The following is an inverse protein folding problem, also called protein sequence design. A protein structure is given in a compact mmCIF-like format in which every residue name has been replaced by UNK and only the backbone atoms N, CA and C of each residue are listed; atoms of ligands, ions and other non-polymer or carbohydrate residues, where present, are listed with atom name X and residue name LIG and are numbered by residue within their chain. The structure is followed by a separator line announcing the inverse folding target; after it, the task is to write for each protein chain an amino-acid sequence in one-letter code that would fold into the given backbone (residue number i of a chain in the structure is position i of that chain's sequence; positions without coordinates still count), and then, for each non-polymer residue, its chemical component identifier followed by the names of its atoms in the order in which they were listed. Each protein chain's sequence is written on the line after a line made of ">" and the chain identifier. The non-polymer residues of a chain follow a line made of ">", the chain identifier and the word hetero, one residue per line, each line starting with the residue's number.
data_IF_155690334721
#
_entry.id   IF_155690334721
#
_cell.length_a   1.000
_cell.length_b   1.000
_cell.length_c   1.000
_cell.angle_alpha   90.00
_cell.angle_beta   90.00
_cell.angle_gamma   90.00
#
_symmetry.space_group_name_H-M   'P 1'
#
loop_
_entity.id
_entity.type
_entity.pdbx_description
1 polymer ?
#
# COMPACT_ATOMS: atom_id res chain seq x y z
N UNK A 1 -15.52 1.21 -34.01
CA UNK A 1 -14.69 -0.36 -33.74
C UNK A 1 -12.93 0.12 -33.86
N UNK A 2 -12.04 -0.13 -32.66
CA UNK A 2 -10.85 -0.29 -32.59
C UNK A 2 -10.53 -1.61 -32.16
N UNK A 3 -9.68 -2.30 -32.81
CA UNK A 3 -9.27 -4.02 -32.35
C UNK A 3 -8.24 -3.59 -31.43
N UNK A 4 -7.70 -3.80 -30.31
CA UNK A 4 -6.62 -4.29 -29.37
C UNK A 4 -5.79 -5.04 -30.59
N UNK A 5 -4.44 -3.88 -30.37
CA UNK A 5 -3.27 -4.52 -30.87
C UNK A 5 -2.53 -5.88 -29.85
N UNK A 6 -2.58 -6.11 -28.54
CA UNK A 6 -2.17 -6.46 -27.91
C UNK A 6 -2.93 -8.06 -27.62
N UNK A 7 -4.32 -8.42 -28.18
CA UNK A 7 -4.96 -9.13 -27.86
C UNK A 7 -6.30 -9.39 -29.43
N UNK A 8 -6.32 -8.69 -29.96
CA UNK A 8 -7.48 -8.73 -31.14
C UNK A 8 -8.72 -8.45 -30.91
N UNK A 9 -8.95 -7.86 -29.26
CA UNK A 9 -10.54 -7.68 -28.91
C UNK A 9 -11.09 -6.26 -29.79
N UNK A 10 -12.05 -6.42 -30.04
CA UNK A 10 -13.23 -5.57 -30.40
C UNK A 10 -13.15 -4.50 -29.40
N UNK A 11 -12.93 -3.73 -29.07
CA UNK A 11 -13.28 -2.36 -28.67
C UNK A 11 -14.11 -1.20 -29.12
N UNK A 12 -14.90 -0.65 -28.51
CA UNK A 12 -15.39 0.69 -28.63
C UNK A 12 -14.63 1.48 -29.32
N UNK A 13 -14.73 2.72 -30.22
CA UNK A 13 -13.32 3.75 -30.66
C UNK A 13 -13.27 4.69 -29.45
N UNK A 14 -14.24 5.13 -28.24
CA UNK A 14 -13.53 5.91 -27.25
C UNK A 14 -12.93 5.50 -25.70
N UNK A 15 -13.01 3.64 -26.03
CA UNK A 15 -12.20 3.34 -24.73
C UNK A 15 -10.61 3.58 -24.92
N UNK A 16 -10.30 3.99 -24.04
CA UNK A 16 -8.93 4.26 -23.66
C UNK A 16 -8.21 2.80 -23.21
N UNK A 17 -9.37 2.07 -22.93
CA UNK A 17 -8.06 0.68 -22.53
C UNK A 17 -9.43 -0.46 -23.15
N UNK A 18 -8.33 -1.82 -23.42
CA UNK A 18 -9.01 -2.56 -23.93
C UNK A 18 -10.09 -3.34 -22.60
N UNK A 19 -11.14 -3.94 -22.87
CA UNK A 19 -11.75 -4.78 -21.99
C UNK A 19 -11.74 -6.03 -21.51
N UNK A 20 -10.83 -6.83 -22.40
CA UNK A 20 -10.58 -8.48 -22.47
C UNK A 20 -9.29 -8.52 -21.65
N UNK A 21 -8.00 -7.23 -21.85
CA UNK A 21 -6.88 -7.48 -21.72
C UNK A 21 -6.18 -6.39 -20.72
N UNK A 22 -7.03 -5.12 -20.80
CA UNK A 22 -6.70 -3.72 -20.26
C UNK A 22 -5.19 -3.16 -20.87
N UNK A 23 -4.90 -3.58 -22.19
CA UNK A 23 -4.02 -2.98 -22.96
C UNK A 23 -4.60 -1.42 -22.90
N UNK A 24 -3.55 -0.36 -23.25
CA UNK A 24 -4.14 0.98 -23.72
C UNK A 24 -4.38 0.70 -25.64
N UNK A 25 -5.36 1.69 -25.53
CA UNK A 25 -5.50 1.73 -27.32
C UNK A 25 -5.31 2.86 -27.54
N UNK A 26 -4.21 3.76 -26.82
CA UNK A 26 -4.57 5.45 -26.96
C UNK A 26 -2.84 5.09 -27.76
N UNK A 27 -2.58 4.97 -29.11
CA UNK A 27 -1.38 6.01 -29.31
C UNK A 27 -1.28 6.29 -30.58
N UNK A 28 -0.96 7.60 -30.71
CA UNK A 28 -0.75 8.36 -32.16
C UNK A 28 -1.89 8.92 -33.03
N UNK A 29 -2.55 10.04 -32.47
CA UNK A 29 -3.42 11.33 -33.05
C UNK A 29 -2.19 12.29 -33.13
N UNK A 30 -1.07 12.04 -33.61
CA UNK A 30 -0.44 13.26 -33.88
C UNK A 30 0.18 13.15 -35.28
N UNK A 31 -1.06 13.56 -36.42
CA UNK A 31 -0.17 14.30 -37.66
C UNK A 31 -1.57 14.44 -38.74
N UNK A 32 -2.53 15.37 -38.49
CA UNK A 32 -3.05 16.60 -39.23
C UNK A 32 -3.53 17.75 -38.06
N UNK A 33 -2.24 18.89 -38.76
CA UNK A 33 -2.67 20.58 -38.15
C UNK A 33 -4.11 20.20 -38.44
N UNK A 34 -4.91 20.98 -37.27
CA UNK A 34 -5.56 22.17 -37.66
C UNK A 34 -5.30 23.04 -36.23
N UNK A 35 -4.11 24.07 -36.31
CA UNK A 35 -4.37 25.39 -35.31
C UNK A 35 -6.12 25.61 -35.32
N UNK A 36 -6.75 26.18 -34.26
CA UNK A 36 -7.36 27.20 -33.96
C UNK A 36 -6.90 27.22 -32.60
N UNK A 37 -6.48 28.28 -31.74
CA UNK A 37 -6.24 28.59 -30.64
C UNK A 37 -7.94 28.42 -29.77
N UNK A 38 -7.43 27.86 -28.89
CA UNK A 38 -8.30 28.79 -27.61
C UNK A 38 -7.44 28.52 -26.07
N UNK A 39 -7.06 29.77 -25.38
CA UNK A 39 -6.90 30.15 -24.58
C UNK A 39 -8.58 30.25 -23.54
N UNK A 40 -7.57 29.72 -22.41
CA UNK A 40 -8.55 29.72 -21.17
C UNK A 40 -7.74 29.67 -19.99
N UNK A 41 -7.75 31.11 -19.35
CA UNK A 41 -6.95 31.17 -18.28
C UNK A 41 -7.34 30.59 -16.98
N UNK A 42 -6.96 29.89 -16.19
CA UNK A 42 -7.56 29.56 -15.08
C UNK A 42 -6.22 30.03 -13.69
N UNK A 43 -5.97 31.20 -13.36
CA UNK A 43 -5.08 31.48 -12.66
C UNK A 43 -5.80 31.82 -11.27
N UNK A 44 -5.60 30.72 -10.66
CA UNK A 44 -5.45 30.81 -9.15
C UNK A 44 -3.99 30.83 -8.23
N UNK A 45 -3.59 31.16 -8.08
CA UNK A 45 -2.48 31.63 -6.77
C UNK A 45 -2.33 30.08 -6.06
N UNK A 46 -1.04 30.03 -6.11
CA UNK A 46 -0.42 29.83 -4.14
C UNK A 46 1.04 29.78 -4.29
N UNK A 47 0.74 31.20 -3.37
CA UNK A 47 1.77 31.46 -2.68
C UNK A 47 3.55 30.69 -2.91
N UNK A 48 4.10 31.99 -2.70
CA UNK A 48 5.68 31.51 -3.26
C UNK A 48 6.39 31.30 -1.87
N UNK A 49 7.24 30.02 -1.73
CA UNK A 49 8.28 29.95 -0.99
C UNK A 49 9.50 30.31 -1.68
N UNK A 50 10.38 31.27 -1.25
CA UNK A 50 11.99 31.50 -1.52
C UNK A 50 12.93 30.32 -2.41
N UNK A 51 13.15 30.44 -3.94
CA UNK A 51 14.09 29.11 -4.26
C UNK A 51 15.13 30.37 -4.48
N UNK A 52 16.94 29.48 -3.76
CA UNK A 52 17.79 29.90 -4.23
C UNK A 52 18.33 29.27 -5.77
N UNK A 53 19.12 30.28 -6.05
CA UNK A 53 19.09 30.26 -7.61
C UNK A 53 20.44 28.89 -7.34
N UNK A 54 19.98 27.69 -8.55
CA UNK A 54 20.17 26.91 -9.20
C UNK A 54 20.89 26.94 -10.34
N UNK A 55 22.65 26.88 -10.53
CA UNK A 55 23.11 27.14 -11.50
C UNK A 55 22.92 26.31 -12.59
N UNK A 56 22.81 27.09 -13.84
CA UNK A 56 22.12 25.95 -15.09
C UNK A 56 22.89 24.71 -15.76
N UNK A 57 22.56 23.44 -15.44
CA UNK A 57 22.98 22.44 -16.25
C UNK A 57 22.70 22.59 -17.95
N UNK A 58 23.70 22.39 -18.62
CA UNK A 58 24.06 22.41 -19.81
C UNK A 58 23.31 20.68 -20.23
N UNK A 59 22.53 20.98 -20.83
CA UNK A 59 22.04 19.58 -21.42
C UNK A 59 22.75 19.33 -22.23
N UNK A 60 23.42 18.57 -22.48
CA UNK A 60 24.50 17.84 -23.58
C UNK A 60 23.29 16.70 -24.22
N UNK A 61 23.50 17.24 -25.24
CA UNK A 61 22.63 16.65 -26.17
C UNK A 61 23.05 15.29 -26.53
N UNK A 62 22.78 14.01 -26.51
CA UNK A 62 23.15 12.96 -26.47
C UNK A 62 23.72 12.93 -28.40
N UNK A 63 25.01 12.31 -28.42
CA UNK A 63 25.40 12.06 -29.75
C UNK A 63 24.53 11.25 -30.34
N UNK A 64 24.06 11.67 -31.59
CA UNK A 64 23.28 10.61 -31.94
C UNK A 64 24.19 10.21 -33.44
N UNK A 65 25.02 9.04 -33.39
CA UNK A 65 26.04 8.56 -34.64
C UNK A 65 25.89 6.88 -33.88
N UNK A 66 25.92 5.96 -34.46
CA UNK A 66 25.55 5.64 -35.87
C UNK A 66 25.33 4.00 -35.96
N UNK A 67 24.98 3.42 -36.81
CA UNK A 67 24.33 1.99 -37.04
C UNK A 67 24.94 0.70 -36.59
N UNK A 68 25.06 0.26 -35.57
CA UNK A 68 26.57 -0.98 -35.58
C UNK A 68 24.92 -2.00 -35.40
N UNK A 69 25.71 -3.27 -36.44
CA UNK A 69 25.19 -4.24 -36.39
C UNK A 69 25.85 -5.33 -35.37
N UNK A 70 25.28 -5.45 -34.00
CA UNK A 70 26.25 -6.11 -32.99
C UNK A 70 25.62 -6.76 -32.41
N UNK A 71 26.51 -8.54 -33.08
CA UNK A 71 26.10 -9.87 -32.28
C UNK A 71 25.43 -9.51 -30.74
N UNK A 72 24.39 -10.76 -30.70
CA UNK A 72 23.52 -11.07 -29.45
C UNK A 72 24.65 -11.19 -28.28
N UNK A 73 25.13 -9.99 -27.74
CA UNK A 73 25.72 -10.04 -26.29
C UNK A 73 24.40 -10.28 -24.75
N UNK A 74 24.77 -11.15 -24.55
CA UNK A 74 24.22 -11.52 -23.08
C UNK A 74 23.49 -10.17 -22.76
N UNK A 75 21.88 -9.98 -22.76
CA UNK A 75 21.33 -9.19 -22.28
C UNK A 75 22.07 -8.75 -20.90
N UNK A 76 22.32 -7.39 -20.54
CA UNK A 76 22.68 -6.96 -19.40
C UNK A 76 21.73 -7.40 -18.21
N UNK A 77 22.11 -8.20 -17.26
CA UNK A 77 21.56 -8.84 -16.00
C UNK A 77 20.13 -7.91 -15.63
N UNK A 78 18.89 -8.48 -16.34
CA UNK A 78 17.73 -7.77 -16.14
C UNK A 78 18.00 -7.52 -14.24
N UNK A 79 17.95 -6.27 -14.17
CA UNK A 79 17.88 -6.33 -12.70
C UNK A 79 16.52 -6.33 -12.30
N UNK A 80 16.22 -7.41 -11.30
CA UNK A 80 14.93 -7.89 -11.55
C UNK A 80 13.52 -7.14 -11.24
N UNK A 81 13.28 -6.44 -11.41
CA UNK A 81 11.50 -5.98 -11.34
C UNK A 81 11.08 -6.16 -10.61
N UNK A 82 10.86 -5.35 -9.16
CA UNK A 82 10.13 -5.92 -8.10
C UNK A 82 9.47 -6.91 -8.11
N UNK A 83 9.90 -7.86 -7.69
CA UNK A 83 8.84 -9.04 -7.99
C UNK A 83 7.39 -8.75 -7.51
N UNK A 84 6.63 -10.30 -7.98
CA UNK A 84 5.68 -10.14 -7.74
C UNK A 84 5.55 -10.93 -6.58
N UNK A 85 4.70 -11.11 -5.86
CA UNK A 85 4.57 -11.46 -4.18
C UNK A 85 4.91 -13.39 -4.42
N UNK A 86 5.68 -13.82 -3.50
CA UNK A 86 6.28 -15.14 -3.12
C UNK A 86 5.36 -15.72 -3.47
N UNK A 87 3.76 -15.58 -2.86
CA UNK A 87 2.65 -16.30 -2.53
C UNK A 87 1.99 -16.21 -3.65
N UNK A 88 1.88 -15.12 -4.29
CA UNK A 88 0.96 -14.51 -5.71
C UNK A 88 2.16 -13.79 -6.68
N UNK A 89 1.40 -14.67 -7.95
CA UNK A 89 2.60 -14.85 -8.85
C UNK A 89 2.15 -13.10 -9.46
N UNK A 90 0.55 -12.82 -9.42
CA UNK A 90 0.33 -11.94 -10.44
C UNK A 90 -0.08 -10.49 -9.54
N UNK A 91 0.32 -10.67 -8.02
CA UNK A 91 0.44 -9.50 -6.98
C UNK A 91 1.69 -8.98 -7.11
N UNK A 92 2.06 -7.41 -7.14
CA UNK A 92 3.76 -7.20 -6.74
C UNK A 92 3.44 -6.85 -5.48
N UNK A 93 4.74 -7.07 -5.55
CA UNK A 93 5.42 -7.33 -3.85
C UNK A 93 5.67 -5.77 -3.63
N UNK A 94 5.05 -5.02 -2.37
CA UNK A 94 5.19 -3.91 -2.03
C UNK A 94 6.52 -3.43 -0.74
N UNK A 95 6.58 -4.83 -0.08
CA UNK A 95 7.23 -5.36 1.08
C UNK A 95 8.45 -6.24 0.94
N UNK A 96 9.32 -6.17 1.76
CA UNK A 96 10.30 -7.08 1.41
C UNK A 96 10.65 -7.69 3.52
N UNK A 97 10.38 -8.97 3.45
CA UNK A 97 10.30 -9.47 4.27
C UNK A 97 12.01 -9.04 5.72
N UNK A 98 11.86 -8.31 6.44
CA UNK A 98 13.23 -8.51 7.17
C UNK A 98 13.82 -9.61 7.98
N UNK A 99 13.32 -11.18 7.73
CA UNK A 99 13.45 -11.49 8.36
C UNK A 99 14.55 -12.79 7.30
N UNK A 100 13.74 -13.05 6.48
CA UNK A 100 14.47 -14.08 4.83
C UNK A 100 14.51 -13.41 3.79
N UNK A 101 14.21 -12.00 3.60
CA UNK A 101 14.47 -10.76 2.50
C UNK A 101 13.28 -11.04 1.02
N UNK A 102 12.68 -12.20 1.48
CA UNK A 102 10.96 -12.67 0.17
C UNK A 102 10.32 -11.15 0.33
N UNK A 103 10.47 -10.95 -0.86
CA UNK A 103 9.18 -10.38 -1.56
C UNK A 103 8.18 -10.56 -1.37
N UNK A 104 7.24 -9.95 -0.73
CA UNK A 104 5.83 -10.02 -0.13
C UNK A 104 4.79 -8.89 -0.43
N UNK A 105 3.40 -9.13 -0.94
CA UNK A 105 2.60 -7.93 -1.34
C UNK A 105 1.77 -7.61 0.56
N UNK A 106 1.06 -6.36 -0.19
CA UNK A 106 0.51 -5.62 1.19
C UNK A 106 -0.40 -6.81 2.00
N UNK A 107 -0.99 -7.69 1.83
CA UNK A 107 -1.99 -8.74 2.26
C UNK A 107 -1.31 -10.00 2.75
N UNK A 108 -0.20 -10.07 2.28
CA UNK A 108 0.57 -10.69 2.73
C UNK A 108 1.70 -10.86 4.12
N UNK A 109 1.76 -9.28 4.40
CA UNK A 109 2.61 -8.78 5.29
C UNK A 109 2.05 -8.56 6.54
N UNK A 110 2.98 -9.12 7.76
CA UNK A 110 2.83 -9.46 8.99
C UNK A 110 3.63 -7.90 9.49
N UNK A 111 3.25 -7.23 9.72
CA UNK A 111 3.67 -6.07 10.72
C UNK A 111 3.66 -6.84 12.11
N UNK A 112 5.16 -6.07 12.86
CA UNK A 112 5.56 -6.44 14.33
C UNK A 112 6.23 -5.83 14.61
N UNK A 113 5.95 -4.63 15.44
CA UNK A 113 6.46 -2.87 15.54
C UNK A 113 6.44 -2.24 14.37
N UNK A 114 7.74 -2.04 14.23
CA UNK A 114 8.48 -1.60 13.29
C UNK A 114 8.88 -2.12 11.81
N UNK A 115 9.01 -3.77 11.71
CA UNK A 115 9.43 -4.63 11.23
C UNK A 115 8.01 -5.35 10.29
N UNK A 116 8.45 -5.66 8.95
CA UNK A 116 7.55 -6.70 8.37
C UNK A 116 8.12 -7.77 8.01
N UNK A 117 7.32 -8.70 8.50
CA UNK A 117 7.39 -10.30 8.35
C UNK A 117 6.66 -10.59 7.40
N UNK A 118 7.04 -11.71 6.83
CA UNK A 118 6.00 -12.71 5.75
C UNK A 118 5.46 -14.17 6.85
N UNK A 119 4.27 -14.70 6.37
CA UNK A 119 4.15 -15.65 7.52
C UNK A 119 4.61 -16.76 8.13
N UNK A 120 5.43 -17.17 7.04
CA UNK A 120 6.36 -18.30 7.58
C UNK A 120 7.18 -17.99 9.19
N UNK A 121 8.27 -16.37 8.58
CA UNK A 121 8.88 -15.94 9.56
C UNK A 121 7.85 -15.32 10.54
N UNK A 122 6.94 -14.93 10.76
CA UNK A 122 5.82 -14.40 11.76
C UNK A 122 5.83 -15.42 12.79
N UNK A 123 5.57 -16.54 12.25
CA UNK A 123 5.18 -17.39 13.18
C UNK A 123 6.68 -18.47 14.07
N UNK A 124 7.47 -18.22 13.37
CA UNK A 124 8.84 -18.76 14.15
C UNK A 124 9.47 -17.00 14.81
N UNK A 125 9.07 -15.98 14.06
CA UNK A 125 9.91 -14.98 14.78
C UNK A 125 9.01 -14.05 15.62
N UNK A 126 7.74 -14.26 15.78
CA UNK A 126 6.90 -13.63 16.83
C UNK A 126 6.44 -14.65 18.08
N UNK A 127 6.97 -14.73 19.79
CA UNK A 127 6.28 -15.28 20.15
C UNK A 127 4.94 -15.03 20.24
N UNK A 128 4.38 -16.22 20.67
CA UNK A 128 2.74 -16.20 20.81
C UNK A 128 2.94 -15.27 22.05
N UNK A 129 2.23 -14.27 21.98
CA UNK A 129 2.26 -13.01 23.06
C UNK A 129 1.34 -13.88 24.53
N UNK A 130 2.30 -13.75 25.32
CA UNK A 130 2.13 -14.36 26.80
C UNK A 130 1.05 -13.17 27.18
N UNK A 131 0.20 -14.17 27.93
CA UNK A 131 -0.74 -13.24 28.88
C UNK A 131 -0.09 -12.21 30.00
N UNK A 132 -0.11 -11.13 29.44
CA UNK A 132 0.96 -10.17 30.41
C UNK A 132 0.41 -10.84 31.58
N UNK A 133 1.22 -11.27 32.86
CA UNK A 133 1.00 -10.72 33.78
C UNK A 133 0.22 -9.79 34.37
N UNK A 134 -0.76 -9.87 34.94
CA UNK A 134 -1.84 -8.94 35.97
C UNK A 134 -0.35 -8.02 36.64
N UNK A 135 -0.74 -6.44 36.58
CA UNK A 135 -0.02 -5.43 37.30
C UNK A 135 0.42 -6.33 38.42
N UNK A 136 1.23 -6.68 39.10
CA UNK A 136 2.20 -6.52 40.40
C UNK A 136 1.79 -5.08 41.34
N UNK A 137 0.95 -5.44 41.98
CA UNK A 137 0.41 -4.43 43.22
C UNK A 137 -1.15 -4.34 43.13
N UNK A 138 -1.81 -4.99 42.32
CA UNK A 138 -3.11 -5.28 42.99
C UNK A 138 -3.41 -6.47 43.44
N UNK A 139 -4.04 -6.66 45.13
CA UNK A 139 -4.47 -7.58 46.17
C UNK A 139 -5.62 -7.93 44.86
N UNK A 140 -5.64 -8.79 43.98
CA UNK A 140 -6.93 -9.24 43.66
C UNK A 140 -7.88 -10.20 44.80
N UNK A 141 -7.31 -10.38 45.87
CA UNK A 141 -8.06 -10.96 46.59
C UNK A 141 -8.64 -9.74 47.77
N UNK A 142 -8.11 -9.08 47.97
CA UNK A 142 -9.09 -7.62 48.83
C UNK A 142 -10.02 -6.69 47.72
N UNK A 143 -9.74 -6.98 46.29
CA UNK A 143 -11.09 -6.56 45.40
C UNK A 143 -12.42 -7.52 45.29
N UNK A 144 -11.58 -8.73 45.38
CA UNK A 144 -13.44 -9.58 45.69
C UNK A 144 -14.07 -9.66 46.91
N UNK A 145 -12.64 -9.65 48.25
CA UNK A 145 -13.84 -9.00 48.93
C UNK A 145 -14.49 -8.21 49.33
N UNK A 146 -13.83 -6.99 48.67
CA UNK A 146 -14.49 -4.72 48.29
C UNK A 146 -16.26 -5.86 47.87
N UNK A 147 -15.52 -6.26 46.31
CA UNK A 147 -17.31 -6.30 45.79
C UNK A 147 -17.92 -7.16 46.53
N UNK A 148 -17.49 -8.26 47.03
CA UNK A 148 -18.49 -9.27 47.53
C UNK A 148 -19.00 -8.77 48.86
N UNK A 149 -18.55 -7.64 50.05
CA UNK A 149 -18.79 -6.27 50.59
C UNK A 149 -19.73 -5.67 50.00
N UNK A 150 -19.93 -4.93 49.18
CA UNK A 150 -20.57 -3.88 48.48
C UNK A 150 -22.06 -4.86 47.64
N UNK A 151 -21.75 -5.92 47.65
CA UNK A 151 -22.97 -6.36 46.34
C UNK A 151 -24.35 -6.82 47.73
N UNK A 152 -23.04 -7.59 49.17
CA UNK A 152 -24.36 -7.84 50.10
C UNK A 152 -25.19 -6.63 50.77
N UNK A 153 -24.22 -5.64 50.87
CA UNK A 153 -24.78 -4.04 51.23
C UNK A 153 -26.04 -3.68 50.15
N UNK A 154 -26.06 -4.08 49.12
CA UNK A 154 -26.91 -3.59 48.00
C UNK A 154 -28.35 -4.19 48.45
N UNK A 155 -27.62 -5.50 47.97
CA UNK A 155 -29.07 -6.46 48.82
C UNK A 155 -29.65 -6.19 49.39
N UNK A 156 -29.04 -6.27 50.46
CA UNK A 156 -29.68 -6.11 51.50
C UNK A 156 -29.98 -4.50 51.44
N UNK A 157 -29.63 -3.90 50.90
CA UNK A 157 -30.42 -2.36 50.90
C UNK A 157 -31.90 -2.48 50.20
N UNK A 158 -31.81 -3.58 48.86
CA UNK A 158 -32.98 -3.50 47.95
C UNK A 158 -33.69 -4.44 49.22
N UNK A 159 -33.45 -5.34 49.59
CA UNK A 159 -34.23 -6.02 50.80
C UNK A 159 -35.21 -5.00 51.92
N UNK A 160 -34.63 -4.20 52.82
CA UNK A 160 -35.08 -3.69 53.70
C UNK A 160 -36.16 -2.56 52.60
N UNK A 161 -35.65 -1.56 51.79
CA UNK A 161 -36.76 -1.04 51.08
C UNK A 161 -38.11 -1.79 49.83
N UNK A 162 -37.70 -2.98 49.90
CA UNK A 162 -38.82 -3.97 49.80
C UNK A 162 -39.88 -4.07 50.41
N UNK A 163 -38.81 -4.13 52.00
CA UNK A 163 -39.97 -4.75 53.57
C UNK A 163 -40.71 -2.70 53.91
N UNK A 164 -39.99 -2.23 53.41
CA UNK A 164 -40.66 -0.68 53.71
C UNK A 164 -41.55 -0.40 53.28
N UNK A 165 -41.59 -0.69 51.95
CA UNK A 165 -42.80 -0.37 51.20
C UNK A 165 -43.76 -1.25 50.88
N UNK A 166 -43.74 -2.23 51.90
CA UNK A 166 -45.29 -3.31 51.55
C UNK A 166 -45.39 -3.25 52.96
#
# INVERSE_FOLDING_TARGET
>A
MVNCPSCGAKNPSDASYCKECGAPLTEKETLTLRTTGQETTVSTTPTTPTAKPVPGVRIVKPVTTAPTTQPAIAAPTRIPSIGSCFYHPNLLASFICSRCGRQICRDCAKPHGDMIFCPQCYTTAVPPATPTPPPSGVNWGLIAVAISVVAAAAIGFVAWWLTALA
#
